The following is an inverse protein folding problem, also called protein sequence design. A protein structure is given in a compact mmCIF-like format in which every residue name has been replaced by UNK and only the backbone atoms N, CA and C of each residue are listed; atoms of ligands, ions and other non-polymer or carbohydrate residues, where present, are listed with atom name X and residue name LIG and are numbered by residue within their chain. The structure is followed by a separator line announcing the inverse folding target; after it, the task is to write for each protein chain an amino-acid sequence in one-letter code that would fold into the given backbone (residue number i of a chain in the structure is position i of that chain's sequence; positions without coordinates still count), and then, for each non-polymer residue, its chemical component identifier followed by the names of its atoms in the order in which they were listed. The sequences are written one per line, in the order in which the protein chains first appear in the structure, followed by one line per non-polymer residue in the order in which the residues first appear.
data_IF_689895516773
#
_entry.id   IF_689895516773
#
_cell.length_a   1.000
_cell.length_b   1.000
_cell.length_c   1.000
_cell.angle_alpha   90.00
_cell.angle_beta   90.00
_cell.angle_gamma   90.00
#
_symmetry.space_group_name_H-M   'P 1'
#
loop_
_entity.id
_entity.type
_entity.pdbx_description
1 polymer ?
#
# COMPACT_ATOMS: atom_id res chain seq x y z
N UNK A 1 10.16 9.77 2.21
CA UNK A 1 8.98 11.25 3.34
C UNK A 1 9.49 12.56 3.02
N UNK A 2 9.89 12.43 4.16
CA UNK A 2 10.14 14.00 4.84
C UNK A 2 11.07 14.43 3.09
N UNK A 3 12.21 14.02 3.03
CA UNK A 3 12.99 14.81 2.31
C UNK A 3 11.91 15.07 0.72
N UNK A 4 11.15 13.90 0.49
CA UNK A 4 10.24 14.29 -0.61
C UNK A 4 9.14 15.37 -0.13
N UNK A 5 9.48 15.93 0.89
CA UNK A 5 8.02 16.40 1.55
C UNK A 5 6.61 15.69 1.48
N UNK A 6 6.77 14.69 1.46
CA UNK A 6 5.53 13.34 1.43
C UNK A 6 5.65 13.41 3.32
N UNK A 7 4.18 13.38 3.42
CA UNK A 7 3.71 12.97 5.26
C UNK A 7 3.19 11.41 5.30
N UNK A 8 3.48 10.67 6.09
CA UNK A 8 3.43 9.23 6.29
C UNK A 8 2.70 9.05 7.72
N UNK A 9 1.03 8.46 7.86
CA UNK A 9 0.85 7.73 8.91
C UNK A 9 0.45 6.50 9.18
N UNK A 10 0.47 6.06 10.05
CA UNK A 10 0.39 4.62 10.24
C UNK A 10 -1.03 4.28 11.28
N UNK A 11 -2.07 4.01 10.61
CA UNK A 11 -3.34 3.56 11.62
C UNK A 11 -3.31 1.96 11.90
N UNK A 12 -2.93 1.41 12.93
CA UNK A 12 -3.18 0.17 13.29
C UNK A 12 -4.24 -0.24 14.26
N UNK A 13 -5.20 -1.16 13.81
CA UNK A 13 -6.04 -2.21 14.78
C UNK A 13 -5.53 -2.78 15.65
N UNK A 14 -5.80 -2.42 16.93
CA UNK A 14 -5.03 -2.85 17.99
C UNK A 14 -5.89 -3.67 19.01
N UNK A 15 -5.92 -5.19 18.83
CA UNK A 15 -4.58 -5.79 18.78
C UNK A 15 -4.36 -6.34 17.50
N UNK A 16 -2.91 -6.75 16.69
CA UNK A 16 -3.09 -7.24 15.48
C UNK A 16 -2.36 -8.46 15.74
N UNK A 17 -2.99 -9.53 15.57
CA UNK A 17 -2.56 -10.48 15.86
C UNK A 17 -0.96 -11.05 14.99
N UNK A 18 -0.32 -12.10 15.05
CA UNK A 18 1.09 -12.62 15.13
C UNK A 18 0.35 -13.06 13.50
N UNK A 19 1.59 -12.88 12.20
CA UNK A 19 1.32 -13.65 10.90
C UNK A 19 2.39 -14.93 10.91
N UNK A 20 2.25 -15.94 10.29
CA UNK A 20 2.89 -16.85 10.16
C UNK A 20 3.45 -16.53 8.51
N UNK A 21 5.33 -15.79 8.62
CA UNK A 21 5.67 -15.63 7.56
C UNK A 21 7.19 -15.17 7.52
N UNK A 22 7.81 -15.18 6.39
CA UNK A 22 8.79 -14.57 6.56
C UNK A 22 9.05 -13.42 6.70
N UNK A 23 9.28 -12.73 7.47
CA UNK A 23 8.97 -11.60 8.35
C UNK A 23 10.49 -10.35 7.32
N UNK A 24 11.32 -10.87 7.36
CA UNK A 24 12.60 -9.96 6.53
C UNK A 24 11.81 -9.96 5.31
N UNK A 25 11.84 -10.60 4.65
CA UNK A 25 11.49 -10.64 3.01
C UNK A 25 10.15 -9.54 3.36
N UNK A 26 9.00 -10.31 3.60
CA UNK A 26 8.38 -8.71 3.83
C UNK A 26 8.48 -7.43 3.88
N UNK A 27 9.39 -7.35 5.00
CA UNK A 27 9.55 -6.41 5.52
C UNK A 27 10.33 -5.28 3.99
N UNK A 28 11.06 -5.99 3.65
CA UNK A 28 11.91 -5.63 2.80
C UNK A 28 11.17 -4.91 1.16
N UNK A 29 10.28 -6.02 0.75
CA UNK A 29 9.01 -5.83 -0.02
C UNK A 29 8.27 -4.53 -0.05
N UNK A 30 7.55 -4.47 1.31
CA UNK A 30 7.07 -3.22 2.00
C UNK A 30 7.82 -2.01 1.91
N UNK A 31 8.61 -1.95 2.21
CA UNK A 31 9.59 -0.75 2.20
C UNK A 31 9.77 -0.31 0.92
N UNK A 32 10.40 -1.34 -0.03
CA UNK A 32 10.23 -0.82 -1.56
C UNK A 32 8.77 -0.41 -2.05
N UNK A 33 7.76 -0.73 -1.90
CA UNK A 33 6.59 -0.33 -2.08
C UNK A 33 6.69 1.00 -1.71
N UNK A 34 6.70 1.17 -0.44
CA UNK A 34 6.50 2.14 0.29
C UNK A 34 7.63 3.28 -0.45
N UNK A 35 8.49 3.42 -0.76
CA UNK A 35 9.62 3.97 -1.25
C UNK A 35 9.46 4.76 -2.67
N UNK A 36 8.77 3.71 -4.02
CA UNK A 36 8.00 3.88 -5.09
C UNK A 36 7.06 4.67 -5.11
N UNK A 37 5.80 4.08 -3.75
CA UNK A 37 5.31 4.86 -3.74
C UNK A 37 5.35 6.66 -3.06
N UNK A 38 6.09 6.98 -2.56
CA UNK A 38 6.61 8.22 -2.54
C UNK A 38 7.56 8.58 -3.37
N UNK A 39 8.11 7.99 -4.25
CA UNK A 39 8.70 8.83 -5.37
C UNK A 39 7.20 8.93 -6.69
N UNK A 40 6.59 8.47 -6.72
CA UNK A 40 5.03 8.27 -7.66
C UNK A 40 4.29 9.67 -7.16
N UNK A 41 4.38 10.01 -5.62
CA UNK A 41 3.56 11.15 -5.24
C UNK A 41 3.96 12.43 -5.21
N UNK A 42 3.58 13.83 -5.54
CA UNK A 42 3.67 15.10 -5.59
C UNK A 42 4.10 15.24 -3.75
N UNK A 43 4.72 16.60 -3.82
CA UNK A 43 5.17 16.94 -2.53
C UNK A 43 3.90 17.35 -1.75
N UNK A 44 3.42 17.45 -0.59
CA UNK A 44 3.12 17.81 0.63
C UNK A 44 1.55 16.59 0.39
N UNK A 45 1.39 15.48 -0.13
CA UNK A 45 0.55 14.66 -0.14
C UNK A 45 1.08 13.70 1.49
N UNK A 46 -0.30 13.34 1.97
CA UNK A 46 -0.49 12.47 2.84
C UNK A 46 -0.23 11.53 2.74
N UNK A 47 0.44 10.22 2.65
CA UNK A 47 0.16 8.58 2.66
C UNK A 47 -0.11 8.46 3.81
N UNK A 48 -1.23 7.63 4.05
CA UNK A 48 -1.82 6.88 5.53
C UNK A 48 -1.94 5.35 4.81
N UNK A 49 -1.52 4.53 5.92
CA UNK A 49 -1.64 2.84 5.62
C UNK A 49 -2.30 2.52 7.25
N UNK A 50 -2.94 1.80 6.88
CA UNK A 50 -4.34 1.57 8.09
C UNK A 50 -3.57 -0.06 7.64
N UNK A 51 -3.38 -0.94 8.70
CA UNK A 51 -3.38 -2.68 8.99
C UNK A 51 -4.10 -2.78 9.72
N UNK A 52 -4.97 -4.28 9.32
CA UNK A 52 -6.49 -4.55 9.89
C UNK A 52 -6.10 -5.98 9.74
N UNK A 53 -7.07 -6.74 10.57
CA UNK A 53 -7.28 -8.07 10.61
C UNK A 53 -8.81 -8.36 11.18
N UNK A 54 -8.95 -9.76 9.94
CA UNK A 54 -10.86 -9.73 10.11
C UNK A 54 -10.26 -11.32 10.34
N UNK A 55 -11.13 -12.32 11.13
CA UNK A 55 -11.00 -13.54 11.03
C UNK A 55 -11.53 -14.31 9.42
N UNK A 56 -12.29 -13.84 8.53
CA UNK A 56 -12.79 -13.97 7.33
C UNK A 56 -11.65 -13.42 6.26
N UNK A 57 -11.16 -12.39 6.31
CA UNK A 57 -10.63 -11.49 5.00
C UNK A 57 -9.24 -11.77 5.61
N UNK A 58 -8.38 -11.94 6.72
CA UNK A 58 -6.87 -11.95 7.41
C UNK A 58 -6.80 -10.95 7.30
N UNK A 59 -5.20 -10.98 7.32
CA UNK A 59 -4.29 -9.37 7.76
C UNK A 59 -4.24 -8.70 6.16
N UNK A 60 -4.76 -6.95 6.43
CA UNK A 60 -5.17 -6.14 5.29
C UNK A 60 -4.01 -5.17 5.46
N UNK A 61 -3.31 -4.89 4.64
CA UNK A 61 -2.40 -3.48 4.89
C UNK A 61 -2.87 -2.42 3.72
N UNK A 62 -3.38 -1.44 3.87
CA UNK A 62 -3.92 -0.77 3.10
C UNK A 62 -3.37 1.19 2.93
N UNK A 63 -3.24 1.23 1.77
CA UNK A 63 -2.53 2.53 1.94
C UNK A 63 -3.53 3.55 0.94
N UNK A 64 -3.70 4.86 1.47
CA UNK A 64 -4.84 5.72 0.82
C UNK A 64 -3.55 7.16 0.63
N UNK A 65 -3.27 7.67 -0.99
CA UNK A 65 -3.07 8.43 -0.85
C UNK A 65 -4.30 10.55 -0.33
N UNK A 66 -3.65 11.09 0.15
CA UNK A 66 -4.23 12.25 0.78
C UNK A 66 -4.33 13.51 0.05
N UNK A 67 -4.19 14.53 -0.88
CA UNK A 67 -3.77 15.11 -1.53
C UNK A 67 -3.88 16.29 -0.46
N UNK A 68 -2.98 16.91 -0.66
CA UNK A 68 -2.84 18.76 0.11
C UNK A 68 -4.16 19.28 0.03
N UNK A 69 -4.81 20.04 0.85
CA UNK A 69 -6.09 20.68 0.60
C UNK A 69 -7.85 19.84 0.79
N UNK A 70 -7.27 18.38 1.04
CA UNK A 70 -8.54 17.48 0.61
C UNK A 70 -9.05 17.68 2.18
N UNK A 71 -10.63 17.28 2.59
CA UNK A 71 -10.92 17.38 3.55
C UNK A 71 -11.25 15.81 4.17
N UNK A 72 -10.78 15.03 3.65
CA UNK A 72 -10.69 13.45 3.46
C UNK A 72 -9.56 13.18 5.24
N UNK A 73 -8.53 14.30 5.35
CA UNK A 73 -7.45 14.42 6.30
C UNK A 73 -8.08 13.83 7.38
N UNK A 74 -8.98 14.42 7.57
CA UNK A 74 -10.14 14.64 9.09
C UNK A 74 -10.73 13.01 9.41
N UNK A 75 -10.90 12.17 8.67
CA UNK A 75 -11.57 10.62 8.66
C UNK A 75 -10.40 9.93 9.05
N UNK A 76 -11.10 8.98 10.33
CA UNK A 76 -10.51 8.00 10.42
C UNK A 76 -10.03 6.88 8.80
N UNK A 77 -8.87 6.66 8.65
CA UNK A 77 -8.74 5.75 7.79
C UNK A 77 -9.64 4.69 7.68
N UNK A 78 -9.69 3.52 8.46
CA UNK A 78 -10.84 2.77 8.46
C UNK A 78 -12.24 2.90 8.43
N UNK A 79 -12.65 4.17 8.50
CA UNK A 79 -13.99 4.37 8.40
C UNK A 79 -14.44 4.60 6.49
N UNK A 80 -12.78 4.70 5.97
CA UNK A 80 -13.04 5.28 4.68
C UNK A 80 -12.55 3.53 3.68
N UNK A 81 -12.23 2.63 4.52
CA UNK A 81 -12.09 1.74 3.70
C UNK A 81 -13.31 0.81 3.96
N UNK A 82 -14.04 -0.57 2.83
CA UNK A 82 -13.30 -0.64 1.19
C UNK A 82 -14.24 0.30 0.51
N UNK A 83 -13.16 0.89 -0.28
CA UNK A 83 -13.87 1.36 -1.75
C UNK A 83 -13.75 0.52 -2.84
N UNK A 84 -14.18 -0.20 -2.95
CA UNK A 84 -14.37 -1.09 -4.18
C UNK A 84 -14.26 0.07 -5.44
N UNK A 85 -13.02 0.20 -6.05
CA UNK A 85 -12.81 0.82 -7.17
C UNK A 85 -12.09 -0.27 -8.50
N UNK A 86 -11.57 -0.17 -9.43
CA UNK A 86 -11.44 -1.07 -10.71
C UNK A 86 -10.32 -1.20 -10.48
N UNK A 87 -9.78 -2.06 -11.06
CA UNK A 87 -8.46 -2.45 -11.32
C UNK A 87 -7.68 -2.08 -12.31
N UNK A 88 -6.82 -1.23 -12.00
CA UNK A 88 -5.69 -0.79 -13.04
C UNK A 88 -4.46 -0.93 -12.82
N UNK A 89 -3.37 -1.80 -13.89
CA UNK A 89 -2.60 -2.97 -13.63
C UNK A 89 -1.16 -1.84 -13.55
N UNK A 90 -1.40 -0.21 -14.25
CA UNK A 90 -0.80 0.95 -14.34
C UNK A 90 -0.12 1.95 -13.37
N UNK A 91 -0.72 1.37 -12.12
CA UNK A 91 -0.48 2.47 -10.69
C UNK A 91 0.77 2.86 -10.58
N UNK A 92 1.34 2.59 -10.86
CA UNK A 92 2.75 2.78 -10.22
C UNK A 92 3.95 3.31 -11.34
N UNK A 93 3.55 3.60 -13.11
CA UNK A 93 4.40 3.83 -13.91
C UNK A 93 4.71 5.67 -13.37
N UNK A 94 5.58 5.73 -12.45
CA UNK A 94 6.04 7.20 -12.54
C UNK A 94 7.33 6.85 -13.30
N UNK A 95 7.03 7.54 -15.11
CA UNK A 95 8.41 8.34 -15.51
C UNK A 95 8.90 9.51 -14.18
N UNK A 96 9.39 9.49 -13.58
CA UNK A 96 10.30 10.73 -13.26
C UNK A 96 11.18 11.86 -14.95
N UNK A 97 10.30 12.38 -15.22
CA UNK A 97 10.83 13.11 -16.28
C UNK A 97 11.21 12.36 -17.75
N UNK A 98 11.30 11.19 -18.03
CA UNK A 98 12.32 10.55 -18.52
C UNK A 98 11.52 10.22 -20.21
N UNK A 99 9.93 10.81 -20.63
CA UNK A 99 9.81 10.57 -21.89
C UNK A 99 9.95 9.04 -22.41
N UNK A 100 9.94 8.13 -21.79
CA UNK A 100 10.38 6.93 -22.16
C UNK A 100 9.89 5.42 -20.78
N UNK A 101 8.88 5.00 -21.46
CA UNK A 101 8.61 3.94 -19.77
C UNK A 101 9.58 3.40 -19.78
N UNK A 102 9.38 2.88 -18.01
CA UNK A 102 10.36 1.94 -17.78
C UNK A 102 9.56 0.55 -17.32
N UNK A 103 9.68 -0.11 -18.42
CA UNK A 103 8.79 -1.67 -19.00
C UNK A 103 8.36 -2.52 -17.52
N UNK A 104 8.78 -2.76 -16.89
CA UNK A 104 8.88 -3.63 -15.59
C UNK A 104 8.96 -2.88 -13.88
N UNK A 105 8.71 -2.11 -13.23
CA UNK A 105 9.30 -1.84 -12.28
C UNK A 105 9.84 -3.48 -11.17
N UNK A 106 10.78 -3.74 -11.28
CA UNK A 106 11.44 -4.95 -10.82
C UNK A 106 11.13 -5.01 -8.96
N UNK A 107 10.59 -3.53 -8.53
CA UNK A 107 10.27 -3.70 -6.82
C UNK A 107 8.49 -4.29 -7.25
N UNK A 108 8.18 -4.42 -7.77
CA UNK A 108 6.76 -4.73 -7.68
C UNK A 108 6.42 -6.09 -8.06
N UNK A 109 7.26 -6.41 -9.00
CA UNK A 109 7.36 -8.19 -9.16
C UNK A 109 7.60 -8.72 -8.71
N UNK A 110 8.79 -8.29 -7.36
CA UNK A 110 9.65 -9.40 -7.02
C UNK A 110 8.58 -8.87 -5.10
N UNK A 111 8.40 -7.82 -4.93
CA UNK A 111 7.34 -7.93 -3.87
C UNK A 111 5.86 -8.36 -3.99
N UNK A 112 5.08 -7.92 -4.80
CA UNK A 112 4.56 -9.49 -5.56
C UNK A 112 4.58 -10.88 -4.96
N UNK A 113 5.33 -11.18 -5.55
CA UNK A 113 6.03 -12.62 -5.29
C UNK A 113 6.47 -12.87 -3.99
N UNK A 114 6.93 -11.94 -3.41
CA UNK A 114 7.23 -12.34 -1.93
C UNK A 114 5.91 -12.48 -1.23
N UNK A 115 4.64 -11.73 -1.66
CA UNK A 115 3.25 -12.19 -0.72
C UNK A 115 2.49 -13.02 -1.18
N UNK A 116 2.61 -13.71 -2.89
CA UNK A 116 2.46 -14.73 -2.88
C UNK A 116 2.57 -15.78 -2.48
N UNK A 117 4.28 -16.09 -2.09
CA UNK A 117 4.73 -17.02 -1.43
C UNK A 117 4.08 -17.41 0.10
N UNK A 118 3.67 -16.49 0.60
CA UNK A 118 2.76 -16.45 1.84
C UNK A 118 1.21 -16.67 1.53
N UNK A 119 0.91 -17.27 -0.16
CA UNK A 119 -0.46 -16.98 -0.31
C UNK A 119 -1.16 -16.04 -0.02
N UNK A 120 -0.91 -14.91 0.03
CA UNK A 120 -1.28 -12.99 0.18
C UNK A 120 -1.39 -12.49 -1.67
N UNK A 121 -2.08 -11.58 -1.78
CA UNK A 121 -2.34 -10.61 -2.95
C UNK A 121 -2.08 -9.65 -3.12
N UNK A 122 -1.28 -9.62 -3.45
CA UNK A 122 -0.65 -7.18 -3.35
C UNK A 122 -1.35 -6.81 -4.65
N UNK A 123 -2.28 -5.77 -4.36
CA UNK A 123 -3.10 -5.13 -5.53
C UNK A 123 -2.90 -4.02 -5.22
N UNK A 124 -2.76 -3.13 -6.84
CA UNK A 124 -2.24 -1.34 -6.82
C UNK A 124 -3.49 -0.86 -7.64
N UNK A 125 -4.27 -0.37 -7.27
CA UNK A 125 -4.81 0.68 -7.96
C UNK A 125 -4.70 2.49 -8.33
N UNK A 126 -5.46 2.76 -8.91
CA UNK A 126 -5.56 4.74 -8.98
C UNK A 126 -6.39 4.64 -8.27
N UNK A 127 -6.68 6.11 -7.20
CA UNK A 127 -7.78 6.77 -6.67
C UNK A 127 -8.45 7.79 -7.58
N UNK A 128 -9.87 8.56 -7.15
CA UNK A 128 -10.32 9.08 -8.11
C UNK A 128 -9.56 10.49 -8.25
N UNK A 129 -7.94 10.14 -8.40
CA UNK A 129 -7.39 11.60 -8.15
C UNK A 129 -5.87 11.19 -9.04
N UNK A 130 -6.30 9.62 -9.32
CA UNK A 130 -4.95 9.15 -9.85
C UNK A 130 -3.69 8.59 -8.92
N UNK A 131 -4.12 8.92 -7.72
CA UNK A 131 -2.46 8.50 -6.57
C UNK A 131 -2.81 7.03 -6.52
N UNK A 132 -1.69 6.19 -6.31
CA UNK A 132 -1.57 5.44 -6.08
C UNK A 132 -2.29 4.58 -5.21
N UNK A 133 -3.14 3.73 -4.68
CA UNK A 133 -3.93 2.74 -3.71
C UNK A 133 -2.66 1.60 -3.55
N UNK A 134 -2.19 1.07 -2.50
CA UNK A 134 -1.77 -0.18 -2.39
C UNK A 134 -2.34 -0.82 -0.98
N UNK A 135 -3.19 -2.58 -1.72
CA UNK A 135 -3.47 -3.16 -0.77
C UNK A 135 -2.64 -4.99 -0.76
N UNK A 136 -2.44 -4.86 0.28
CA UNK A 136 -1.85 -6.06 0.78
C UNK A 136 -2.52 -6.67 1.47
N UNK A 137 -3.16 -8.44 0.98
CA UNK A 137 -3.87 -9.11 1.85
C UNK A 137 -2.96 -10.25 2.10
N UNK A 138 -3.14 -10.98 3.33
CA UNK A 138 -2.83 -12.12 3.83
C UNK A 138 -3.52 -13.32 4.70
N UNK A 139 -3.93 -14.57 3.79
CA UNK A 139 -5.32 -15.22 4.42
C UNK A 139 -5.21 -15.12 5.60
N UNK A 140 -6.57 -15.67 6.41
CA UNK A 140 -7.02 -16.00 7.82
C UNK A 140 -5.77 -16.96 8.51
N UNK A 141 -5.81 -18.07 7.40
CA UNK A 141 -4.82 -19.34 7.53
C UNK A 141 -3.57 -19.19 7.95
N UNK A 142 -3.09 -18.13 7.88
CA UNK A 142 -1.54 -17.19 8.68
C UNK A 142 -1.08 -16.63 9.96
N UNK A 143 -2.34 -16.46 10.43
CA UNK A 143 -2.60 -16.34 11.29
C UNK A 143 -2.21 -16.84 12.80
N UNK A 144 -1.72 -16.10 13.49
CA UNK A 144 -0.65 -17.29 14.61
C UNK A 144 -1.36 -16.20 15.77
N UNK A 145 -1.84 -16.77 17.16
CA UNK A 145 -2.52 -17.13 18.52
C UNK A 145 -1.37 -15.93 19.04
#
# INVERSE_FOLDING_TARGET
AQKAGVRFTLDEQTPLPGMRANSQKIRQGFYRLIAELIHALPAETHVRVAMMWDEQAGFVIQSKCIPAGSSDALLPLLTLLPVEVKHTEDAFLSAENAGAPREDGLALSLTRKVVEMHEGVLDIRQDGHGHPEITIRFPASRHVR
#
